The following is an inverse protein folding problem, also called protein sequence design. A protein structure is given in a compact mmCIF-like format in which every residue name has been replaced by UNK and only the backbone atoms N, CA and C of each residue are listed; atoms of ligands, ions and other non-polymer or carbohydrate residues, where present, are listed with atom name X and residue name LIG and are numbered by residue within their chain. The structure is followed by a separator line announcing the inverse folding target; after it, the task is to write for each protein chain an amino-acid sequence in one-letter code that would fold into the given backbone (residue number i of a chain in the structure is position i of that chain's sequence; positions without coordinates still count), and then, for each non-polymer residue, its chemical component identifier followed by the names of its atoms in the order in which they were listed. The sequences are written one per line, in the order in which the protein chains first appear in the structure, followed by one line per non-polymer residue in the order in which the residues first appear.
data_IF_836156666103
#
_entry.id   IF_836156666103
#
_cell.length_a   1.000
_cell.length_b   1.000
_cell.length_c   1.000
_cell.angle_alpha   90.00
_cell.angle_beta   90.00
_cell.angle_gamma   90.00
#
_symmetry.space_group_name_H-M   'P 1'
#
loop_
_entity.id
_entity.type
_entity.pdbx_description
1 polymer ?
#
# COMPACT_ATOMS: atom_id res chain seq x y z
N UNK A 1 9.57 47.78 20.41
CA UNK A 1 8.60 47.28 20.04
C UNK A 1 9.59 46.26 18.25
N UNK A 2 9.76 45.44 18.73
CA UNK A 2 10.93 44.99 17.29
C UNK A 2 9.45 44.24 16.89
N UNK A 3 10.03 44.55 15.11
CA UNK A 3 9.28 43.72 14.09
C UNK A 3 9.93 42.45 14.31
N UNK A 4 8.86 41.48 14.91
CA UNK A 4 9.05 40.25 14.40
C UNK A 4 8.08 39.88 13.17
N UNK A 5 8.17 40.37 12.37
CA UNK A 5 7.35 40.08 11.04
C UNK A 5 8.55 39.87 10.06
N UNK A 6 9.69 39.48 10.23
CA UNK A 6 10.39 39.07 9.06
C UNK A 6 9.77 37.90 8.78
N UNK A 7 8.77 37.62 7.58
CA UNK A 7 8.38 36.71 6.97
C UNK A 7 9.82 35.90 6.54
N UNK A 8 9.65 34.66 7.43
CA UNK A 8 10.91 33.95 6.35
C UNK A 8 10.92 33.52 5.51
N UNK A 9 11.08 33.65 4.07
CA UNK A 9 11.55 33.75 2.84
C UNK A 9 12.92 33.19 3.08
N UNK A 10 13.30 33.11 3.59
CA UNK A 10 15.25 32.60 3.69
C UNK A 10 15.54 31.58 4.90
N UNK A 11 14.09 30.62 4.91
CA UNK A 11 14.16 29.50 5.34
C UNK A 11 13.53 28.25 4.45
N UNK A 12 13.69 28.62 2.77
CA UNK A 12 12.78 27.48 1.94
C UNK A 12 13.83 26.77 2.10
N UNK A 13 13.68 25.46 2.22
CA UNK A 13 14.04 24.27 2.43
C UNK A 13 14.39 23.95 0.72
N UNK A 14 15.66 23.85 0.32
CA UNK A 14 16.49 23.49 -1.25
C UNK A 14 16.72 22.16 -0.96
N UNK A 15 15.27 21.07 -1.07
CA UNK A 15 14.97 19.85 -0.90
C UNK A 15 16.28 19.22 -2.19
N UNK A 16 17.22 17.92 -1.15
CA UNK A 16 17.52 17.78 -2.43
C UNK A 16 16.84 16.57 -3.32
N UNK A 17 17.35 16.87 -4.53
CA UNK A 17 16.51 16.53 -5.60
C UNK A 17 17.13 15.25 -5.36
N UNK A 18 15.52 14.41 -5.34
CA UNK A 18 15.40 12.51 -5.00
C UNK A 18 14.78 12.21 -6.20
N UNK A 19 15.42 11.01 -7.07
CA UNK A 19 14.84 10.17 -8.04
C UNK A 19 13.44 9.57 -7.29
N UNK A 20 12.77 10.30 -7.75
CA UNK A 20 11.30 9.15 -7.96
C UNK A 20 11.51 7.64 -8.66
N UNK A 21 11.16 6.75 -7.55
CA UNK A 21 11.30 5.77 -8.25
C UNK A 21 10.29 4.71 -8.90
N UNK A 22 10.74 4.14 -10.12
CA UNK A 22 9.61 3.66 -10.77
C UNK A 22 8.24 3.17 -9.63
N UNK A 23 6.99 3.67 -10.24
CA UNK A 23 5.89 2.52 -9.03
C UNK A 23 6.18 3.29 -7.72
N UNK A 24 7.01 4.29 -7.46
CA UNK A 24 7.01 5.10 -5.83
C UNK A 24 5.56 5.22 -5.76
N UNK A 25 5.00 5.35 -4.36
CA UNK A 25 3.72 6.36 -4.20
C UNK A 25 4.15 8.15 -3.51
N UNK A 26 3.53 8.92 -3.95
CA UNK A 26 3.70 10.15 -3.72
C UNK A 26 4.19 10.62 -2.25
N UNK A 27 3.40 9.86 -1.43
CA UNK A 27 3.43 9.16 0.22
C UNK A 27 5.14 8.56 0.24
N UNK A 28 5.47 7.92 -0.37
CA UNK A 28 6.97 7.00 0.10
C UNK A 28 7.97 8.34 -0.65
N UNK A 29 7.84 9.12 -1.53
CA UNK A 29 9.02 10.04 -1.96
C UNK A 29 8.77 11.12 -0.58
N UNK A 30 7.41 11.40 -0.15
CA UNK A 30 7.48 12.52 0.59
C UNK A 30 8.24 11.73 2.14
N UNK A 31 8.30 10.72 2.64
CA UNK A 31 8.50 9.98 3.61
C UNK A 31 10.41 10.26 3.79
N UNK A 32 10.48 9.34 1.78
CA UNK A 32 11.99 9.46 1.99
C UNK A 32 12.78 10.60 2.26
N UNK A 33 12.11 11.81 1.73
CA UNK A 33 13.15 12.96 2.04
C UNK A 33 12.85 13.26 3.40
N UNK A 34 11.59 13.46 3.83
CA UNK A 34 11.39 13.92 5.26
C UNK A 34 12.37 13.24 6.09
N UNK A 35 12.98 12.07 6.14
CA UNK A 35 13.91 11.54 6.80
C UNK A 35 15.06 11.89 6.19
N UNK A 36 15.49 11.66 4.92
CA UNK A 36 16.77 12.78 5.20
C UNK A 36 16.80 13.77 5.26
N UNK A 37 15.85 14.22 5.68
CA UNK A 37 16.24 15.78 6.17
C UNK A 37 16.06 15.71 7.51
N UNK A 38 15.46 14.62 8.42
CA UNK A 38 15.50 14.88 9.72
C UNK A 38 14.12 15.72 9.82
N UNK A 39 13.05 15.81 9.40
CA UNK A 39 11.90 16.20 9.61
C UNK A 39 10.82 15.69 9.74
N UNK A 40 9.89 15.79 10.26
CA UNK A 40 8.57 15.15 10.26
C UNK A 40 7.99 14.88 8.77
N UNK A 41 6.98 14.29 8.39
CA UNK A 41 6.41 14.29 7.06
C UNK A 41 5.49 15.41 6.92
N UNK A 42 4.67 16.52 8.02
CA UNK A 42 4.04 17.28 8.34
C UNK A 42 4.61 18.50 7.99
N UNK A 43 5.78 18.29 8.34
CA UNK A 43 6.63 19.77 8.48
C UNK A 43 7.22 19.76 7.30
N UNK A 44 7.85 18.71 6.39
CA UNK A 44 8.05 18.86 5.30
C UNK A 44 7.08 19.42 4.14
N UNK A 45 5.71 18.41 4.74
CA UNK A 45 4.74 19.33 3.61
C UNK A 45 4.39 20.70 3.32
N UNK A 46 4.27 21.13 4.68
CA UNK A 46 4.12 22.29 4.83
C UNK A 46 5.16 23.55 4.96
N UNK A 47 6.09 22.86 4.70
CA UNK A 47 7.11 23.96 4.20
C UNK A 47 7.43 23.90 2.91
N UNK A 48 7.22 22.58 2.10
CA UNK A 48 7.07 22.75 0.59
C UNK A 48 5.72 23.08 0.24
N UNK A 49 4.58 23.33 1.09
CA UNK A 49 3.38 24.15 0.30
C UNK A 49 1.91 24.61 1.57
N UNK A 50 2.43 25.09 2.75
CA UNK A 50 1.51 25.68 3.72
C UNK A 50 -0.01 25.07 3.52
N UNK A 51 -0.69 25.97 2.92
CA UNK A 51 -2.35 25.99 2.48
C UNK A 51 -3.02 24.24 1.31
N UNK A 52 -2.03 24.40 0.33
CA UNK A 52 -2.01 23.22 -0.03
C UNK A 52 -1.94 21.91 0.33
N UNK A 53 -0.89 21.83 1.68
CA UNK A 53 0.19 20.48 1.83
C UNK A 53 -1.04 20.42 3.31
N UNK A 54 -2.04 21.28 3.79
CA UNK A 54 -2.62 20.77 4.78
C UNK A 54 -3.89 20.09 4.00
N UNK A 55 -4.31 20.09 2.83
CA UNK A 55 -5.29 19.66 2.09
C UNK A 55 -4.38 18.61 1.90
N UNK A 56 -3.13 18.35 1.34
CA UNK A 56 -2.35 17.32 0.52
C UNK A 56 -2.57 16.45 1.75
N UNK A 57 -1.79 16.51 3.07
CA UNK A 57 -2.02 15.69 4.19
C UNK A 57 -2.93 14.71 4.41
N UNK A 58 -4.03 14.82 4.27
CA UNK A 58 -5.23 13.92 4.09
C UNK A 58 -5.32 12.77 3.60
N UNK A 59 -4.44 12.96 2.03
CA UNK A 59 -3.91 11.45 1.00
C UNK A 59 -3.29 12.26 0.19
N UNK A 60 -1.87 11.91 0.55
CA UNK A 60 -0.65 12.99 -0.76
C UNK A 60 -0.86 11.95 -2.20
N UNK A 61 -1.04 10.51 -2.14
CA UNK A 61 -1.22 9.55 -3.19
C UNK A 61 -2.16 9.86 -3.85
N UNK A 62 -3.42 10.59 -3.82
CA UNK A 62 -5.17 10.88 -4.17
C UNK A 62 -4.81 12.65 -4.13
N UNK A 63 -4.40 12.91 -4.12
CA UNK A 63 -4.02 15.09 -4.00
C UNK A 63 -4.70 15.63 -5.21
N UNK A 64 -5.84 15.71 -5.23
CA UNK A 64 -6.26 17.02 -6.71
C UNK A 64 -6.44 18.41 -6.57
N UNK A 65 -6.04 18.90 -5.58
CA UNK A 65 -6.89 20.21 -4.63
C UNK A 65 -5.53 20.88 -4.26
N UNK A 66 -5.39 21.76 -4.74
CA UNK A 66 -4.24 22.82 -4.28
C UNK A 66 -2.77 23.00 -4.67
N UNK A 67 -2.68 22.59 -6.01
CA UNK A 67 -1.07 22.94 -6.30
C UNK A 67 0.12 22.65 -5.61
N UNK A 68 -0.68 21.41 -4.52
CA UNK A 68 1.12 21.03 -4.00
C UNK A 68 1.87 20.29 -5.06
N UNK A 69 1.70 19.59 -6.05
CA UNK A 69 2.24 18.79 -6.74
C UNK A 69 2.75 19.64 -7.15
N UNK A 70 2.56 20.74 -7.89
CA UNK A 70 3.23 22.01 -8.03
C UNK A 70 4.02 22.81 -8.00
N UNK A 71 3.63 23.05 -6.62
CA UNK A 71 5.25 23.23 -5.76
C UNK A 71 6.06 22.63 -5.03
N UNK A 72 5.69 21.20 -5.06
CA UNK A 72 6.45 19.99 -4.74
C UNK A 72 7.79 19.99 -5.76
N UNK A 73 6.68 19.82 -7.19
CA UNK A 73 7.68 20.08 -8.32
C UNK A 73 8.70 21.03 -8.24
N UNK A 74 8.46 21.88 -8.14
CA UNK A 74 9.28 23.60 -8.01
C UNK A 74 10.10 23.22 -7.39
N UNK A 75 10.04 22.80 -5.65
CA UNK A 75 10.78 22.60 -4.44
C UNK A 75 11.84 21.73 -4.99
N UNK A 76 11.66 20.56 -5.48
CA UNK A 76 12.51 19.11 -5.17
C UNK A 76 13.06 19.02 -7.04
N UNK A 77 12.49 20.08 -7.94
CA UNK A 77 12.72 19.38 -9.66
C UNK A 77 12.64 18.57 -9.98
N UNK A 78 11.68 18.03 -9.34
CA UNK A 78 11.24 16.72 -9.97
C UNK A 78 10.15 16.86 -10.94
N UNK A 79 9.74 16.52 -12.27
CA UNK A 79 8.89 16.72 -13.65
C UNK A 79 7.69 16.70 -13.07
N UNK A 80 6.49 17.84 -12.81
CA UNK A 80 5.36 17.69 -12.56
C UNK A 80 4.82 16.57 -12.83
N UNK A 81 4.84 16.60 -14.83
CA UNK A 81 4.45 15.16 -15.21
C UNK A 81 5.03 13.73 -14.22
N UNK A 82 5.66 13.51 -13.93
CA UNK A 82 6.01 12.04 -13.32
C UNK A 82 5.54 12.02 -12.09
N UNK A 83 5.16 13.64 -11.01
CA UNK A 83 4.84 13.55 -9.97
C UNK A 83 3.01 13.02 -10.10
N UNK A 84 2.44 13.71 -11.60
CA UNK A 84 1.41 13.13 -11.92
C UNK A 84 1.18 11.39 -12.28
N UNK A 85 2.10 10.98 -12.97
CA UNK A 85 2.19 9.43 -13.12
C UNK A 85 1.94 8.66 -11.90
N UNK A 86 2.50 9.23 -10.88
CA UNK A 86 2.53 8.46 -9.92
C UNK A 86 1.56 9.07 -8.88
N UNK A 87 0.59 9.58 -9.26
CA UNK A 87 -0.61 9.63 -8.74
C UNK A 87 -2.03 8.75 -8.64
N UNK A 88 -2.40 8.12 -8.01
CA UNK A 88 -3.65 7.95 -7.52
C UNK A 88 -4.80 8.77 -8.64
N UNK A 89 -5.44 7.65 -9.28
CA UNK A 89 -7.30 8.24 -8.98
C UNK A 89 -7.77 8.43 -7.97
N UNK A 90 -8.94 9.72 -7.35
CA UNK A 90 -9.75 9.57 -6.42
C UNK A 90 -10.67 8.68 -6.77
N UNK A 91 -10.94 8.14 -6.84
CA UNK A 91 -11.78 6.78 -7.81
C UNK A 91 -11.30 5.21 -7.21
N UNK A 92 -9.69 5.42 -7.06
CA UNK A 92 -8.95 4.21 -7.26
C UNK A 92 -9.06 3.69 -5.95
N UNK A 93 -9.40 2.01 -5.98
CA UNK A 93 -9.55 1.52 -5.05
C UNK A 93 -8.49 0.93 -3.97
N UNK A 94 -7.98 2.44 -3.22
CA UNK A 94 -6.98 2.05 -2.43
C UNK A 94 -7.46 2.14 -1.14
N UNK A 95 -6.54 1.33 -0.42
CA UNK A 95 -6.39 0.87 1.30
C UNK A 95 -6.71 2.66 1.52
N UNK A 96 -7.14 2.82 2.99
CA UNK A 96 -6.71 4.07 3.42
C UNK A 96 -5.79 4.43 3.92
N UNK A 97 -5.23 5.07 3.59
CA UNK A 97 -3.85 6.37 3.97
C UNK A 97 -3.17 5.64 5.03
N UNK A 98 -3.85 5.08 6.25
CA UNK A 98 -3.36 4.66 7.52
C UNK A 98 -3.39 2.96 7.47
N UNK A 99 -3.47 2.68 6.35
CA UNK A 99 -3.25 1.06 5.87
C UNK A 99 -2.13 0.64 4.33
N UNK A 100 -1.64 2.12 3.94
CA UNK A 100 -0.59 1.78 3.04
C UNK A 100 0.85 1.54 3.84
N UNK A 101 0.92 0.27 4.40
CA UNK A 101 2.10 -0.25 5.33
C UNK A 101 1.88 -1.15 4.12
N UNK A 102 1.75 -2.38 3.28
CA UNK A 102 2.09 -3.08 2.28
C UNK A 102 3.54 -2.59 1.34
N UNK A 103 4.40 -3.82 1.80
CA UNK A 103 5.54 -3.68 1.21
C UNK A 103 6.14 -5.34 1.12
N UNK A 104 6.60 -5.25 -0.49
CA UNK A 104 7.57 -7.08 -0.47
C UNK A 104 9.14 -6.58 -0.12
N UNK A 105 9.53 -7.66 0.88
CA UNK A 105 11.18 -7.90 1.34
C UNK A 105 11.95 -8.42 0.15
N UNK A 106 11.54 -8.81 -0.94
CA UNK A 106 12.62 -9.04 -1.76
C UNK A 106 13.05 -7.64 -2.51
N UNK A 107 11.87 -6.98 -2.92
CA UNK A 107 11.98 -5.75 -3.37
C UNK A 107 13.00 -4.98 -2.91
N UNK A 108 12.27 -4.74 -1.41
CA UNK A 108 13.42 -4.00 -0.58
C UNK A 108 14.27 -4.57 -0.69
N UNK A 109 14.88 -5.62 -0.31
CA UNK A 109 16.40 -6.15 -0.42
C UNK A 109 17.19 -6.19 -1.84
N UNK A 110 16.48 -5.78 -3.02
CA UNK A 110 16.88 -5.68 -4.50
C UNK A 110 16.98 -4.42 -3.93
N UNK A 111 15.80 -3.63 -4.23
CA UNK A 111 16.25 -1.99 -3.59
C UNK A 111 17.62 -1.48 -3.38
N UNK A 112 17.48 -2.10 -1.99
CA UNK A 112 18.93 -1.94 -1.36
C UNK A 112 20.30 -2.18 -1.93
N UNK A 113 20.07 -3.62 -2.54
CA UNK A 113 21.43 -4.30 -2.91
C UNK A 113 21.96 -3.37 -3.87
N UNK A 114 20.80 -2.72 -4.67
CA UNK A 114 21.20 -1.85 -6.31
C UNK A 114 22.04 -0.91 -5.62
N UNK A 115 22.08 -0.22 -4.40
CA UNK A 115 22.49 1.16 -3.71
C UNK A 115 21.04 2.18 -3.81
N UNK A 116 19.52 1.38 -4.10
CA UNK A 116 18.82 2.09 -3.87
C UNK A 116 17.64 2.40 -3.00
N UNK A 117 17.95 3.74 -1.86
CA UNK A 117 16.83 3.69 -0.94
C UNK A 117 15.34 2.78 -0.81
N UNK A 118 14.75 1.98 -0.22
CA UNK A 118 13.50 1.13 -0.58
C UNK A 118 12.61 1.87 -0.31
N UNK A 119 11.31 1.64 -1.16
CA UNK A 119 10.79 2.57 -1.50
C UNK A 119 9.01 2.20 -1.38
N UNK A 120 7.95 2.59 -1.28
CA UNK A 120 6.61 2.05 -1.26
C UNK A 120 6.49 1.76 -2.49
N UNK A 121 5.99 0.94 -3.13
CA UNK A 121 5.26 1.25 -4.37
C UNK A 121 3.86 1.56 -4.02
N UNK A 122 3.08 2.33 -4.96
CA UNK A 122 1.49 2.71 -5.11
C UNK A 122 1.09 1.28 -5.65
N UNK A 123 1.27 0.68 -6.57
CA UNK A 123 0.26 -1.03 -6.68
C UNK A 123 0.27 -1.85 -5.30
N UNK A 124 0.96 -1.78 -4.26
CA UNK A 124 0.75 -2.24 -2.96
C UNK A 124 -0.32 -1.69 -1.87
N UNK A 125 -0.61 -0.47 -1.93
CA UNK A 125 -1.41 0.25 -1.65
C UNK A 125 -2.90 -0.38 -2.42
N UNK A 126 -3.53 -0.88 -3.18
CA UNK A 126 -4.57 -1.81 -4.36
C UNK A 126 -5.20 -2.50 -2.89
N UNK A 127 -6.49 -2.44 -2.85
CA UNK A 127 -7.28 -3.49 -2.19
C UNK A 127 -7.23 -5.01 -2.64
N UNK A 128 -6.94 -4.87 -3.87
CA UNK A 128 -7.06 -6.10 -4.78
C UNK A 128 -5.46 -6.37 -4.73
N UNK A 129 -4.98 -6.43 -4.41
CA UNK A 129 -3.39 -6.87 -4.84
C UNK A 129 -2.28 -7.37 -3.14
N UNK A 130 -2.53 -8.54 -3.07
CA UNK A 130 -1.93 -8.91 -1.93
C UNK A 130 -0.50 -9.89 -1.83
N UNK A 131 -0.11 -9.72 -3.15
CA UNK A 131 0.83 -10.68 -3.25
C UNK A 131 1.65 -9.52 -4.08
N UNK A 132 3.20 -9.99 -4.14
CA UNK A 132 3.92 -9.16 -4.86
C UNK A 132 4.06 -9.83 -6.48
N UNK A 133 3.51 -8.69 -7.34
CA UNK A 133 3.84 -9.60 -9.15
C UNK A 133 5.09 -9.53 -9.67
N UNK A 134 5.76 -9.22 -8.68
CA UNK A 134 7.23 -9.69 -9.20
C UNK A 134 7.85 -10.71 -8.62
N UNK A 135 7.78 -10.99 -7.69
CA UNK A 135 8.03 -12.14 -6.68
C UNK A 135 7.47 -13.16 -6.39
N UNK A 136 6.10 -12.84 -6.98
CA UNK A 136 5.06 -13.97 -5.91
C UNK A 136 4.55 -14.16 -5.05
N UNK A 137 5.18 -13.14 -4.00
CA UNK A 137 5.46 -13.56 -2.44
C UNK A 137 4.13 -12.71 -2.03
N UNK A 138 3.78 -12.92 -0.46
CA UNK A 138 2.83 -12.05 -0.03
C UNK A 138 3.41 -10.68 0.34
N UNK A 139 2.78 -9.74 0.32
CA UNK A 139 2.81 -8.96 0.88
C UNK A 139 3.10 -8.41 2.39
N UNK A 140 3.59 -7.63 3.14
CA UNK A 140 4.06 -7.79 4.80
C UNK A 140 3.54 -6.49 4.78
N UNK A 141 3.52 -6.28 6.49
CA UNK A 141 3.03 -4.98 6.97
C UNK A 141 4.78 -4.63 7.17
N UNK A 142 4.99 -3.33 6.84
CA UNK A 142 5.80 -2.42 7.60
C UNK A 142 4.98 -1.94 8.93
N UNK A 143 5.96 -2.22 9.99
CA UNK A 143 5.40 -2.17 11.37
C UNK A 143 6.01 -0.45 11.85
N UNK A 144 7.22 -0.03 11.44
CA UNK A 144 8.07 1.18 11.79
C UNK A 144 7.26 2.71 11.04
N UNK A 145 6.55 2.58 12.08
CA UNK A 145 5.37 4.01 11.17
C UNK A 145 5.46 5.15 12.53
N UNK A 146 5.69 6.76 11.92
CA UNK A 146 5.76 7.53 12.97
C UNK A 146 4.30 7.82 13.55
N UNK A 147 4.45 8.27 14.26
CA UNK A 147 2.35 9.03 14.87
C UNK A 147 2.03 9.92 14.10
N UNK A 148 2.72 10.81 12.88
CA UNK A 148 2.03 11.47 12.02
C UNK A 148 1.71 10.21 10.84
N UNK A 149 2.28 8.62 10.74
CA UNK A 149 2.04 8.13 9.52
C UNK A 149 3.32 7.81 8.81
N UNK A 150 4.02 8.42 8.99
CA UNK A 150 5.76 8.48 7.90
C UNK A 150 6.06 6.89 8.16
N UNK A 151 6.32 6.55 7.13
CA UNK A 151 7.17 5.48 7.40
C UNK A 151 8.67 4.84 7.12
N UNK A 152 8.96 4.51 8.64
CA UNK A 152 10.21 4.88 9.10
C UNK A 152 11.37 3.68 8.64
N UNK A 153 12.27 3.99 7.65
CA UNK A 153 13.23 3.03 6.91
C UNK A 153 14.26 3.55 7.98
N UNK A 154 15.36 2.13 7.96
CA UNK A 154 16.76 2.43 8.57
C UNK A 154 17.46 3.31 8.15
N UNK A 155 18.24 4.03 9.02
CA UNK A 155 19.09 5.23 8.49
C UNK A 155 20.72 4.69 7.70
N UNK A 156 20.74 3.31 7.76
CA UNK A 156 21.83 2.41 7.32
C UNK A 156 21.39 2.52 5.48
N UNK A 157 20.25 2.64 5.25
CA UNK A 157 19.56 2.77 3.75
C UNK A 157 19.80 3.99 3.27
N UNK A 158 20.25 4.92 3.54
CA UNK A 158 20.06 6.06 3.07
C UNK A 158 21.47 6.38 3.03
N UNK A 159 22.16 5.95 3.86
CA UNK A 159 24.00 5.76 3.65
C UNK A 159 24.62 4.59 2.87
N UNK A 160 24.05 3.84 2.53
CA UNK A 160 23.99 3.17 1.37
C UNK A 160 24.97 1.29 1.90
N UNK A 161 25.05 1.11 3.26
CA UNK A 161 25.15 0.18 4.04
C UNK A 161 24.45 -1.17 3.64
N UNK A 162 23.56 -0.59 2.57
CA UNK A 162 23.00 -2.16 1.77
C UNK A 162 21.74 -2.51 3.38
N UNK A 163 20.77 -3.58 2.53
CA UNK A 163 19.63 -4.22 3.85
C UNK A 163 20.98 -4.90 5.03
N UNK A 164 21.49 -4.14 5.88
CA UNK A 164 21.87 -4.89 7.07
C UNK A 164 20.40 -5.49 8.23
N UNK A 165 20.33 -6.36 7.73
CA UNK A 165 19.39 -7.39 8.24
C UNK A 165 19.78 -7.15 9.99
N UNK A 166 20.48 -6.85 10.45
CA UNK A 166 20.97 -6.88 11.69
C UNK A 166 20.09 -6.06 12.84
N UNK A 167 19.73 -4.50 12.06
CA UNK A 167 18.91 -3.46 12.68
C UNK A 167 17.68 -4.01 12.44
N UNK A 168 17.12 -4.52 11.65
CA UNK A 168 15.71 -4.89 11.55
C UNK A 168 15.08 -6.57 11.52
N UNK A 169 15.07 -7.18 12.65
CA UNK A 169 14.51 -8.30 13.32
C UNK A 169 13.59 -8.81 12.32
N UNK A 170 12.18 -7.99 12.12
CA UNK A 170 11.25 -8.35 11.61
C UNK A 170 11.28 -8.32 10.08
N UNK A 171 12.11 -7.34 9.74
CA UNK A 171 12.14 -7.69 7.86
C UNK A 171 13.32 -8.60 7.44
N UNK A 172 13.91 -9.28 8.07
CA UNK A 172 14.92 -10.43 8.32
C UNK A 172 13.63 -12.03 8.42
N UNK A 173 13.12 -11.42 9.08
CA UNK A 173 11.68 -12.59 8.99
C UNK A 173 10.52 -12.63 8.20
N UNK A 174 10.74 -11.49 7.85
CA UNK A 174 10.01 -11.29 6.19
C UNK A 174 10.42 -11.55 5.13
N UNK A 175 11.16 -11.11 4.94
CA UNK A 175 12.54 -11.67 3.81
C UNK A 175 12.95 -13.25 3.34
N UNK A 176 13.00 -14.00 4.72
CA UNK A 176 13.28 -15.31 4.79
C UNK A 176 11.92 -15.66 4.35
N UNK A 177 10.55 -15.42 4.84
CA UNK A 177 9.27 -16.09 4.70
C UNK A 177 8.72 -15.71 3.32
N UNK A 178 8.95 -14.16 2.55
CA UNK A 178 8.72 -13.51 1.49
C UNK A 178 9.73 -14.69 0.21
N UNK A 179 10.98 -15.33 0.60
CA UNK A 179 11.62 -16.29 -0.30
C UNK A 179 11.13 -17.57 -0.38
N UNK A 180 10.95 -17.61 1.13
CA UNK A 180 9.80 -19.55 1.13
C UNK A 180 8.72 -18.87 0.12
N UNK A 181 8.01 -18.32 0.40
CA UNK A 181 6.62 -18.17 -0.74
C UNK A 181 7.18 -18.45 -1.97
N UNK A 182 8.13 -17.61 -2.69
CA UNK A 182 8.70 -17.02 -3.73
C UNK A 182 9.22 -18.08 -4.25
N UNK A 183 9.87 -19.38 -3.65
CA UNK A 183 10.89 -20.54 -3.99
C UNK A 183 9.79 -21.46 -3.83
N UNK A 184 8.71 -21.63 -3.82
CA UNK A 184 7.80 -22.58 -3.22
C UNK A 184 7.97 -23.89 -2.24
N UNK A 185 8.72 -22.95 -1.23
CA UNK A 185 9.26 -23.46 -0.11
C UNK A 185 8.11 -23.71 0.81
N UNK A 186 7.03 -22.58 0.84
CA UNK A 186 6.33 -22.03 1.21
C UNK A 186 4.56 -21.91 0.22
N UNK A 187 3.23 -21.87 0.54
CA UNK A 187 2.94 -22.69 1.75
C UNK A 187 3.26 -23.89 1.73
N UNK A 188 3.27 -24.80 2.84
CA UNK A 188 3.71 -26.66 2.74
C UNK A 188 2.15 -27.45 2.46
N UNK A 189 1.28 -27.32 3.07
CA UNK A 189 -0.24 -28.02 3.04
C UNK A 189 -0.61 -27.99 1.66
N UNK A 190 -0.92 -29.05 0.57
CA UNK A 190 -1.27 -28.97 -0.80
C UNK A 190 -2.67 -27.61 -0.80
N UNK A 191 -3.73 -27.97 -0.23
CA UNK A 191 -4.49 -27.81 0.34
C UNK A 191 -4.56 -25.95 0.30
N UNK A 192 -3.42 -25.53 1.11
CA UNK A 192 -2.89 -23.78 1.11
C UNK A 192 -1.86 -23.55 -0.14
N UNK A 193 -1.42 -24.57 -0.57
CA UNK A 193 -0.21 -24.46 -2.21
C UNK A 193 -1.47 -23.99 -2.94
N UNK A 194 -2.97 -24.62 -3.00
CA UNK A 194 -3.82 -24.41 -3.99
C UNK A 194 -4.61 -23.02 -4.07
N UNK A 195 -4.83 -23.00 -2.70
CA UNK A 195 -5.50 -21.86 -1.78
C UNK A 195 -4.81 -20.33 -2.46
N UNK A 196 -2.93 -20.16 -2.15
CA UNK A 196 -2.26 -19.51 -2.56
C UNK A 196 -2.41 -19.39 -4.21
N UNK A 197 -1.89 -20.32 -5.15
CA UNK A 197 -2.11 -20.46 -6.52
C UNK A 197 -3.27 -19.81 -6.96
N UNK A 198 -4.45 -20.06 -6.28
CA UNK A 198 -5.38 -19.84 -6.95
C UNK A 198 -5.69 -18.10 -6.68
N UNK A 199 -5.76 -17.74 -5.57
CA UNK A 199 -5.27 -16.73 -4.59
C UNK A 199 -4.12 -15.64 -5.63
N UNK A 200 -3.17 -15.56 -6.48
CA UNK A 200 -2.29 -15.24 -6.92
C UNK A 200 -2.73 -15.04 -8.49
N UNK A 201 -3.67 -16.42 -8.72
CA UNK A 201 -3.48 -15.88 -10.72
C UNK A 201 -5.06 -15.33 -10.54
N UNK A 202 -5.89 -15.08 -9.76
CA UNK A 202 -6.83 -14.09 -9.63
C UNK A 202 -6.38 -13.14 -9.88
N UNK A 203 -5.59 -12.41 -8.71
CA UNK A 203 -5.24 -11.14 -8.34
C UNK A 203 -4.23 -10.71 -10.08
N UNK A 204 -3.37 -12.03 -10.62
CA UNK A 204 -2.37 -11.45 -11.39
C UNK A 204 -3.32 -11.33 -12.97
N UNK A 205 -4.86 -11.98 -12.90
CA UNK A 205 -5.97 -11.80 -13.74
C UNK A 205 -6.01 -10.55 -13.83
N UNK A 206 -6.85 -9.93 -12.21
CA UNK A 206 -7.31 -8.48 -11.68
C UNK A 206 -6.59 -7.34 -12.38
N UNK A 207 -4.96 -7.82 -12.67
CA UNK A 207 -4.09 -6.65 -12.76
C UNK A 207 -3.57 -6.33 -14.14
N UNK A 208 -4.28 -7.67 -14.69
CA UNK A 208 -3.78 -7.73 -16.42
C UNK A 208 -4.91 -7.08 -17.22
N UNK A 209 -6.03 -7.26 -16.53
CA UNK A 209 -7.79 -6.61 -17.33
C UNK A 209 -7.53 -5.50 -16.76
N UNK A 210 -6.46 -5.02 -15.97
CA UNK A 210 -6.44 -3.51 -15.78
C UNK A 210 -7.33 -3.14 -14.28
N UNK A 211 -8.28 -4.11 -13.53
CA UNK A 211 -9.10 -4.04 -12.93
C UNK A 211 -8.10 -3.32 -11.48
N UNK A 212 -8.30 -2.04 -10.81
CA UNK A 212 -8.03 -1.36 -9.79
C UNK A 212 -6.64 -0.91 -9.97
N UNK A 213 -5.83 -0.65 -11.35
CA UNK A 213 -4.89 -0.16 -11.79
C UNK A 213 -4.74 1.52 -11.16
N UNK A 214 -3.85 1.81 -10.40
CA UNK A 214 -3.36 3.40 -9.55
C UNK A 214 -3.56 4.43 -10.44
N UNK A 215 -2.95 4.04 -11.29
CA UNK A 215 -2.32 5.03 -12.51
C UNK A 215 -3.06 5.06 -13.41
N UNK A 216 -3.62 6.16 -13.88
CA UNK A 216 -4.47 6.56 -14.96
C UNK A 216 -3.95 5.87 -16.09
N UNK A 217 -4.95 4.95 -16.42
CA UNK A 217 -5.30 4.10 -17.78
C UNK A 217 -6.46 4.67 -17.42
N UNK A 218 -6.84 5.18 -19.03
CA UNK A 218 -8.19 4.60 -18.87
C UNK A 218 -9.02 3.75 -19.08
N UNK A 219 -9.73 3.11 -18.16
CA UNK A 219 -9.99 1.86 -17.82
C UNK A 219 -11.02 1.79 -19.00
N UNK A 220 -11.13 0.72 -19.76
CA UNK A 220 -11.72 0.35 -20.16
C UNK A 220 -13.60 -0.01 -19.61
N UNK A 221 -14.68 0.23 -20.51
CA UNK A 221 -15.89 -0.24 -19.55
C UNK A 221 -15.75 -1.80 -19.04
N UNK A 222 -14.68 -2.84 -19.49
CA UNK A 222 -15.25 -4.14 -18.84
C UNK A 222 -14.34 -4.06 -17.84
N UNK A 223 -13.23 -3.56 -17.57
CA UNK A 223 -12.03 -3.24 -16.10
C UNK A 223 -13.15 -2.63 -15.16
N UNK A 224 -14.04 -1.41 -15.44
CA UNK A 224 -14.67 -1.16 -14.46
C UNK A 224 -16.09 -1.91 -14.30
N UNK A 225 -16.83 -3.02 -15.12
CA UNK A 225 -17.81 -3.76 -14.74
C UNK A 225 -16.75 -4.78 -13.72
N UNK A 226 -15.62 -5.29 -14.62
CA UNK A 226 -14.95 -6.37 -13.44
C UNK A 226 -14.77 -5.63 -11.93
N UNK A 227 -14.22 -4.67 -12.19
CA UNK A 227 -13.91 -4.30 -11.07
C UNK A 227 -15.19 -3.36 -9.65
N UNK A 228 -16.60 -3.13 -10.33
CA UNK A 228 -17.98 -3.32 -9.52
C UNK A 228 -18.11 -4.66 -9.35
N UNK A 229 -18.19 -5.89 -10.49
CA UNK A 229 -18.69 -7.11 -9.70
C UNK A 229 -17.67 -7.61 -8.48
N UNK A 230 -16.36 -7.96 -8.75
CA UNK A 230 -15.78 -8.34 -7.49
C UNK A 230 -16.04 -7.34 -6.11
N UNK A 231 -16.15 -6.37 -6.62
CA UNK A 231 -16.60 -5.63 -5.12
C UNK A 231 -17.61 -5.44 -4.69
N UNK A 232 -18.90 -5.82 -5.34
CA UNK A 232 -19.66 -6.54 -4.76
C UNK A 232 -19.98 -7.90 -4.40
N UNK A 233 -19.55 -8.35 -4.86
CA UNK A 233 -19.15 -9.67 -4.31
C UNK A 233 -18.50 -9.55 -2.62
N UNK A 234 -17.20 -8.96 -3.33
CA UNK A 234 -16.29 -8.77 -1.63
C UNK A 234 -17.04 -8.48 -0.45
N UNK A 235 -17.87 -6.74 -0.78
CA UNK A 235 -18.49 -6.51 0.54
C UNK A 235 -19.94 -7.18 0.39
N UNK A 236 -20.43 -8.25 0.15
CA UNK A 236 -21.57 -9.09 0.18
C UNK A 236 -21.16 -10.29 1.23
N UNK A 237 -19.93 -10.68 0.86
CA UNK A 237 -19.03 -11.52 1.83
C UNK A 237 -18.92 -10.49 3.22
N UNK A 238 -18.09 -9.71 3.65
CA UNK A 238 -17.67 -9.14 4.42
C UNK A 238 -19.27 -8.79 5.57
N UNK A 239 -20.07 -8.67 4.83
CA UNK A 239 -21.23 -8.18 5.39
C UNK A 239 -21.82 -9.39 5.97
N UNK A 240 -22.11 -10.85 4.94
CA UNK A 240 -22.54 -12.29 5.79
C UNK A 240 -21.20 -12.93 6.87
N UNK A 241 -20.44 -12.27 6.49
CA UNK A 241 -19.21 -12.65 7.70
C UNK A 241 -19.39 -11.92 9.04
N UNK A 242 -19.26 -10.62 9.05
CA UNK A 242 -19.92 -9.75 9.84
C UNK A 242 -22.02 -10.01 10.97
N UNK A 243 -22.57 -10.40 9.89
CA UNK A 243 -23.84 -10.59 10.27
C UNK A 243 -23.86 -11.94 11.32
N UNK A 244 -23.31 -12.67 10.79
CA UNK A 244 -22.90 -14.41 10.93
C UNK A 244 -22.11 -14.69 12.88
N UNK A 245 -21.19 -13.08 12.70
CA UNK A 245 -20.23 -13.46 14.00
C UNK A 245 -19.16 -14.01 13.12
N UNK A 246 -18.94 -14.77 12.39
CA UNK A 246 -18.09 -16.29 11.64
C UNK A 246 -16.42 -15.49 11.47
N UNK A 247 -15.97 -16.32 11.49
CA UNK A 247 -14.70 -16.06 11.11
C UNK A 247 -14.13 -16.77 9.74
N UNK A 248 -14.71 -16.66 8.30
CA UNK A 248 -14.72 -16.93 7.30
C UNK A 248 -13.72 -17.56 6.73
N UNK A 249 -12.22 -17.91 7.80
CA UNK A 249 -11.20 -18.73 7.37
C UNK A 249 -10.40 -19.68 8.62
N UNK A 250 -11.29 -19.50 9.78
CA UNK A 250 -11.30 -20.54 10.81
C UNK A 250 -11.43 -22.04 10.25
N UNK A 251 -12.46 -22.42 9.39
CA UNK A 251 -13.11 -23.52 9.56
C UNK A 251 -12.03 -24.71 8.12
N UNK A 252 -10.84 -24.27 8.08
CA UNK A 252 -10.36 -25.37 7.49
C UNK A 252 -9.05 -26.15 8.25
N UNK A 253 -9.67 -27.44 8.68
CA UNK A 253 -8.77 -27.79 9.41
C UNK A 253 -7.52 -28.14 8.73
N UNK A 254 -6.98 -27.72 7.85
CA UNK A 254 -5.83 -28.40 6.82
C UNK A 254 -4.77 -26.83 6.71
N UNK A 255 -4.93 -25.83 7.86
CA UNK A 255 -4.16 -25.00 7.63
C UNK A 255 -3.20 -24.43 8.62
N UNK A 256 -2.20 -24.75 8.19
CA UNK A 256 -0.91 -24.56 9.06
C UNK A 256 -1.00 -22.93 10.03
N UNK A 257 -0.84 -22.89 11.45
CA UNK A 257 -0.69 -21.47 12.06
C UNK A 257 0.05 -20.41 11.30
N UNK A 258 1.06 -20.93 10.85
CA UNK A 258 2.16 -19.96 9.95
C UNK A 258 1.27 -19.15 8.67
N UNK A 259 0.21 -20.48 8.25
CA UNK A 259 -0.57 -19.78 7.09
C UNK A 259 -1.74 -19.52 7.28
N UNK A 260 -2.42 -19.51 8.60
CA UNK A 260 -3.00 -18.43 9.31
C UNK A 260 -2.81 -17.27 9.15
N UNK A 261 -1.55 -16.93 9.46
CA UNK A 261 -1.08 -15.64 9.39
C UNK A 261 -0.96 -14.89 8.23
N UNK A 262 -0.92 -15.43 6.76
CA UNK A 262 -1.05 -14.87 5.68
C UNK A 262 -2.77 -15.11 5.32
N UNK A 263 -3.38 -15.92 5.45
CA UNK A 263 -5.15 -15.57 4.95
C UNK A 263 -5.55 -15.96 6.27
N UNK A 264 -5.62 -15.65 7.46
CA UNK A 264 -7.19 -14.93 8.67
C UNK A 264 -7.10 -13.82 8.26
N UNK A 265 -8.32 -13.64 8.76
CA UNK A 265 -9.15 -12.62 8.97
C UNK A 265 -10.31 -12.58 10.05
N UNK A 266 -10.37 -11.10 10.56
CA UNK A 266 -11.33 -11.32 12.06
C UNK A 266 -12.35 -10.02 11.27
N UNK A 267 -13.43 -10.00 11.11
CA UNK A 267 -14.23 -8.76 11.07
C UNK A 267 -14.12 -7.82 12.52
N UNK A 268 -14.04 -6.88 12.94
CA UNK A 268 -14.21 -6.26 13.53
C UNK A 268 -15.65 -5.61 13.66
N UNK A 269 -16.80 -6.01 14.62
CA UNK A 269 -18.13 -5.56 14.81
C UNK A 269 -18.28 -4.00 14.25
N UNK A 270 -18.55 -3.77 12.98
CA UNK A 270 -19.10 -2.70 12.56
C UNK A 270 -20.36 -2.43 12.80
N UNK A 271 -21.05 -1.33 13.04
CA UNK A 271 -21.98 -0.88 12.78
C UNK A 271 -22.44 -1.33 11.59
N UNK A 272 -23.61 -2.37 11.39
CA UNK A 272 -24.15 -2.39 9.85
C UNK A 272 -24.92 -1.04 9.49
N UNK A 273 -24.46 -0.19 8.79
CA UNK A 273 -25.30 0.65 8.19
C UNK A 273 -26.10 0.10 6.98
N UNK A 274 -27.21 0.19 7.37
CA UNK A 274 -28.51 -0.11 6.29
C UNK A 274 -28.38 0.26 4.79
N UNK A 275 -27.34 1.36 4.53
CA UNK A 275 -27.31 1.59 3.11
C UNK A 275 -26.58 1.15 2.41
N UNK A 276 -26.85 0.63 1.39
CA UNK A 276 -25.60 0.17 0.01
C UNK A 276 -24.41 0.13 0.37
N UNK A 277 -23.76 -1.00 0.42
CA UNK A 277 -22.15 -0.50 0.90
C UNK A 277 -21.16 0.11 0.18
N UNK A 278 -21.06 1.04 0.00
CA UNK A 278 -20.09 1.90 -0.92
C UNK A 278 -18.66 1.44 -0.39
N UNK A 279 -18.08 1.78 -1.45
CA UNK A 279 -16.75 1.46 -1.33
C UNK A 279 -15.69 1.75 -0.24
N UNK A 280 -16.59 2.61 0.52
CA UNK A 280 -16.00 3.64 1.84
C UNK A 280 -16.34 2.48 3.04
N UNK A 281 -17.21 1.70 2.67
CA UNK A 281 -17.51 0.35 3.77
C UNK A 281 -16.56 -0.86 3.93
N UNK A 282 -16.29 -1.12 2.70
CA UNK A 282 -15.05 -2.17 2.45
C UNK A 282 -13.64 -1.67 3.13
N UNK A 283 -13.56 -0.19 2.58
CA UNK A 283 -12.30 0.05 2.81
C UNK A 283 -11.78 0.47 4.32
N UNK A 284 -12.91 0.49 5.25
CA UNK A 284 -13.17 1.03 6.38
C UNK A 284 -12.63 -0.34 7.62
N UNK A 285 -14.01 -1.58 6.94
CA UNK A 285 -13.73 -2.68 7.10
C UNK A 285 -12.20 -3.59 7.16
N UNK A 286 -12.16 -3.53 5.92
CA UNK A 286 -10.47 -4.48 5.93
C UNK A 286 -9.79 -3.91 6.15
N UNK A 287 -8.94 -4.24 7.61
CA UNK A 287 -8.12 -3.46 8.54
C UNK A 287 -5.96 -4.14 7.77
N UNK A 288 -6.15 -5.58 7.49
CA UNK A 288 -5.17 -5.78 7.32
C UNK A 288 -4.79 -6.38 5.97
N UNK A 289 -3.83 -6.47 5.58
CA UNK A 289 -3.36 -7.42 4.42
C UNK A 289 -4.02 -9.04 4.56
N UNK A 290 -4.02 -9.66 5.39
CA UNK A 290 -4.48 -10.54 5.55
C UNK A 290 -5.94 -10.72 5.21
N UNK A 291 -6.83 -9.88 6.07
CA UNK A 291 -8.11 -9.37 5.62
C UNK A 291 -8.63 -9.26 4.14
N UNK A 292 -7.59 -9.04 3.36
CA UNK A 292 -8.06 -9.09 2.14
C UNK A 292 -7.41 -9.82 1.39
N UNK A 293 -6.71 -10.87 1.53
CA UNK A 293 -5.90 -12.05 1.04
C UNK A 293 -7.03 -12.77 1.26
N UNK A 294 -7.88 -13.11 2.27
CA UNK A 294 -8.59 -14.00 2.45
C UNK A 294 -10.52 -13.88 1.85
N UNK A 295 -10.64 -12.24 1.71
CA UNK A 295 -11.67 -12.28 1.27
C UNK A 295 -11.40 -12.08 -0.59
N UNK A 296 -10.30 -11.89 -1.09
CA UNK A 296 -10.19 -12.01 -2.51
C UNK A 296 -9.75 -13.70 -3.17
N UNK A 297 -9.25 -14.57 -2.14
CA UNK A 297 -9.50 -15.77 -1.90
C UNK A 297 -10.78 -16.32 -2.05
N UNK A 298 -12.42 -15.84 -1.57
CA UNK A 298 -13.28 -16.03 -1.47
C UNK A 298 -14.21 -15.59 -2.50
N UNK A 299 -13.79 -14.56 -2.78
CA UNK A 299 -13.88 -14.04 -4.51
C UNK A 299 -13.74 -14.44 -5.46
N UNK A 300 -12.40 -15.29 -5.23
CA UNK A 300 -12.14 -15.91 -6.53
C UNK A 300 -12.71 -17.62 -6.68
N UNK A 301 -12.90 -17.78 -5.71
CA UNK A 301 -14.45 -18.56 -5.33
C UNK A 301 -15.20 -19.00 -6.51
N UNK A 302 -15.92 -17.63 -6.99
CA UNK A 302 -16.54 -17.60 -7.54
C UNK A 302 -16.67 -17.09 -9.84
N UNK A 303 -14.94 -16.67 -9.78
CA UNK A 303 -14.49 -16.36 -10.91
C UNK A 303 -13.59 -17.35 -11.32
N UNK A 304 -13.49 -18.69 -10.84
CA UNK A 304 -12.83 -19.92 -11.35
C UNK A 304 -13.62 -20.92 -12.37
N UNK A 305 -15.35 -20.51 -12.05
CA UNK A 305 -16.42 -21.22 -12.40
C UNK A 305 -16.96 -20.60 -13.59
N UNK A 306 -16.71 -20.07 -14.22
CA UNK A 306 -16.32 -19.03 -15.69
C UNK A 306 -15.87 -19.84 -16.80
#
# INVERSE_FOLDING_TARGET
MDNYLATPQSRRLKLVPQVLMPGESISSLVDRQAQLWGVLRKELVYQAAFISGLVALKDLDVCKEGGFLDIYAQKTGIDRRLLEIHRAQVSSPLVSQRLRYPYCPMCFHEDASAGHIPYFRLDWARIFLTHCQRHGCPLFRWSRVSSDGTRKLPHGWFIGEGPDQRSLPQFRQDLMLARAYAFGARPRAPSSIEAWNRLKNFEAWLYQTGVCAPICRVLDDRARSIERDVMEHAVTLARSATANGRLLVEESDAVSFEDQRVMSFTFKESPVRDSNPAWRDLRSGIQSIACRRAVLFIVSGAYNAK
#
